data_IF_632186925492
#
_entry.id   IF_632186925492
#
_cell.length_a   1.000
_cell.length_b   1.000
_cell.length_c   1.000
_cell.angle_alpha   90.00
_cell.angle_beta   90.00
_cell.angle_gamma   90.00
#
_symmetry.space_group_name_H-M   'P 1'
#
loop_
_entity.id
_entity.type
_entity.pdbx_description
1 polymer ?
#
# COMPACT_ATOMS: atom_id res chain seq x y z
N UNK A 1 -23.65 0.80 -6.04
CA UNK A 1 -23.88 1.74 -7.04
C UNK A 1 -22.51 2.13 -7.95
N UNK A 2 -21.45 2.20 -7.19
CA UNK A 2 -20.26 2.14 -8.47
C UNK A 2 -19.94 0.75 -9.42
N UNK A 3 -20.50 -0.56 -8.81
CA UNK A 3 -20.23 -1.99 -9.09
C UNK A 3 -21.51 -1.75 -10.39
N UNK A 4 -22.37 -1.23 -10.37
CA UNK A 4 -23.20 -1.45 -11.28
C UNK A 4 -23.07 -0.19 -12.58
N UNK A 5 -22.47 0.62 -12.09
CA UNK A 5 -22.27 1.94 -12.79
C UNK A 5 -21.32 1.30 -13.84
N UNK A 6 -19.68 0.71 -12.97
CA UNK A 6 -18.87 -0.11 -14.23
C UNK A 6 -19.63 -1.10 -15.09
N UNK A 7 -20.29 -2.13 -14.79
CA UNK A 7 -21.22 -2.90 -15.44
C UNK A 7 -21.84 -1.82 -16.94
N UNK A 8 -22.57 -1.03 -16.12
CA UNK A 8 -23.37 -0.13 -17.61
C UNK A 8 -22.47 0.34 -18.45
N UNK A 9 -21.32 0.61 -17.60
CA UNK A 9 -20.42 1.03 -18.94
C UNK A 9 -19.45 0.67 -19.45
N UNK A 10 -19.60 -0.64 -19.15
CA UNK A 10 -19.45 -1.74 -20.10
C UNK A 10 -20.05 -2.29 -21.06
N UNK A 11 -21.15 -2.22 -20.41
CA UNK A 11 -22.36 -2.60 -21.22
C UNK A 11 -22.95 -1.74 -22.34
N UNK A 12 -22.12 -0.01 -22.20
CA UNK A 12 -23.10 0.72 -22.98
C UNK A 12 -21.79 1.02 -24.42
N UNK A 13 -20.79 0.19 -23.97
CA UNK A 13 -19.53 0.42 -25.20
C UNK A 13 -19.63 -0.68 -26.08
N UNK A 14 -19.09 -0.58 -27.24
CA UNK A 14 -18.92 -1.54 -28.23
C UNK A 14 -17.75 -2.25 -27.58
N UNK A 15 -17.58 -3.72 -27.77
CA UNK A 15 -16.78 -4.75 -27.71
C UNK A 15 -15.36 -4.30 -27.84
N UNK A 16 -14.65 -3.99 -28.91
CA UNK A 16 -13.77 -3.11 -29.10
C UNK A 16 -12.76 -1.81 -28.66
N UNK A 17 -14.11 -1.14 -28.47
CA UNK A 17 -13.82 0.06 -27.58
C UNK A 17 -13.33 -0.11 -25.75
N UNK A 18 -14.23 -1.46 -25.90
CA UNK A 18 -14.07 -1.69 -23.96
C UNK A 18 -12.77 -2.79 -24.26
N UNK A 19 -11.86 -3.02 -24.97
CA UNK A 19 -10.50 -3.96 -25.04
C UNK A 19 -9.49 -2.81 -25.28
N UNK A 20 -9.82 -1.71 -25.85
CA UNK A 20 -9.00 -0.53 -25.68
C UNK A 20 -8.81 0.38 -24.61
N UNK A 21 -10.11 0.81 -24.10
CA UNK A 21 -9.63 1.24 -22.78
C UNK A 21 -9.32 0.22 -21.76
N UNK A 22 -9.60 -1.03 -21.81
CA UNK A 22 -8.29 -1.83 -21.05
C UNK A 22 -7.31 -1.82 -21.10
N UNK A 23 -6.49 -1.27 -22.26
CA UNK A 23 -5.19 -1.12 -22.62
C UNK A 23 -4.15 -0.02 -22.32
N UNK A 24 -5.10 1.07 -22.65
CA UNK A 24 -4.96 2.55 -22.70
C UNK A 24 -4.49 2.83 -20.79
N UNK A 25 -4.85 1.85 -20.07
CA UNK A 25 -4.86 2.06 -18.31
C UNK A 25 -3.36 2.19 -18.12
N UNK A 26 -2.36 1.62 -19.28
CA UNK A 26 -1.11 1.51 -18.76
C UNK A 26 -0.45 2.86 -19.17
N UNK A 27 -1.15 3.38 -19.92
CA UNK A 27 -0.56 4.82 -20.53
C UNK A 27 -1.17 5.83 -19.60
N UNK A 28 -2.35 5.70 -19.48
CA UNK A 28 -3.24 6.32 -18.33
C UNK A 28 -2.06 6.46 -16.80
N UNK A 29 -1.77 5.81 -16.47
CA UNK A 29 -0.94 5.22 -15.22
C UNK A 29 0.38 5.86 -15.84
N UNK A 30 1.10 6.07 -16.40
CA UNK A 30 1.96 6.22 -16.79
C UNK A 30 2.19 8.02 -17.30
N UNK A 31 1.14 8.55 -17.78
CA UNK A 31 0.44 9.71 -17.95
C UNK A 31 0.33 10.31 -16.00
N UNK A 32 -0.36 10.21 -15.21
CA UNK A 32 -0.39 9.93 -13.83
C UNK A 32 1.12 10.05 -13.32
N UNK A 33 2.02 9.19 -13.30
CA UNK A 33 3.03 9.17 -12.90
C UNK A 33 4.01 10.39 -13.24
N UNK A 34 3.64 10.68 -14.60
CA UNK A 34 4.51 11.69 -15.54
C UNK A 34 4.21 13.07 -14.79
N UNK A 35 2.66 13.45 -13.88
CA UNK A 35 2.53 14.48 -13.52
C UNK A 35 2.47 14.41 -11.82
N UNK A 36 2.96 13.07 -11.40
CA UNK A 36 3.73 13.11 -9.98
C UNK A 36 5.05 13.62 -10.05
N UNK A 37 5.80 13.27 -10.81
CA UNK A 37 7.39 13.47 -10.80
C UNK A 37 7.51 15.23 -11.17
N UNK A 38 6.57 15.80 -12.42
CA UNK A 38 6.23 17.08 -12.53
C UNK A 38 6.03 17.89 -11.38
N UNK A 39 5.56 17.06 -10.53
CA UNK A 39 4.86 18.19 -9.15
C UNK A 39 3.09 18.39 -9.66
N UNK A 40 2.69 17.90 -11.14
CA UNK A 40 1.71 18.86 -11.66
C UNK A 40 -0.03 18.83 -10.90
N UNK A 41 0.13 18.01 -9.88
CA UNK A 41 -0.94 18.52 -9.17
C UNK A 41 -1.00 19.16 -7.97
N UNK A 42 0.45 19.51 -7.55
CA UNK A 42 0.22 20.73 -6.48
C UNK A 42 0.21 21.80 -7.36
N UNK A 43 0.80 22.22 -8.60
CA UNK A 43 0.99 23.54 -9.61
C UNK A 43 -0.44 24.09 -9.69
N UNK A 44 -1.40 22.84 -9.96
CA UNK A 44 -2.91 23.33 -10.37
C UNK A 44 -3.88 23.63 -8.77
N UNK A 45 -4.19 24.73 -8.96
CA UNK A 45 -4.52 25.80 -8.37
C UNK A 45 -5.44 25.13 -7.31
N UNK A 46 -6.03 24.74 -5.95
CA UNK A 46 -6.65 24.44 -5.03
C UNK A 46 -7.80 25.82 -4.50
N UNK A 47 -8.25 25.89 -4.73
CA UNK A 47 -9.44 27.15 -4.48
C UNK A 47 -10.87 26.38 -3.81
N UNK A 48 -11.21 26.98 -2.57
CA UNK A 48 -12.69 26.16 -2.10
C UNK A 48 -14.03 27.02 -2.82
N UNK A 49 -13.67 27.83 -4.23
CA UNK A 49 -14.66 28.77 -4.77
C UNK A 49 -15.31 28.25 -5.85
N UNK A 50 -14.89 29.62 -6.92
CA UNK A 50 -15.34 29.66 -7.90
C UNK A 50 -14.22 29.35 -8.77
N UNK A 51 -14.88 27.65 -9.59
CA UNK A 51 -13.90 26.85 -10.09
C UNK A 51 -13.34 27.67 -11.57
N UNK A 52 -13.94 28.37 -11.71
CA UNK A 52 -13.41 29.05 -12.91
C UNK A 52 -12.15 29.99 -12.66
N UNK A 53 -11.81 30.36 -11.53
CA UNK A 53 -10.91 31.44 -11.29
C UNK A 53 -9.79 30.39 -10.41
N UNK A 54 -10.19 28.84 -10.36
CA UNK A 54 -9.24 27.80 -9.79
C UNK A 54 -8.80 27.48 -10.92
N UNK A 55 -8.30 27.71 -12.10
CA UNK A 55 -7.64 26.91 -13.38
C UNK A 55 -6.65 27.76 -13.77
N UNK A 56 -5.34 26.72 -14.18
CA UNK A 56 -4.51 27.44 -14.80
C UNK A 56 -4.05 26.78 -16.30
N UNK A 57 -3.41 27.52 -16.84
CA UNK A 57 -3.14 27.35 -18.09
C UNK A 57 -1.93 26.22 -18.47
N UNK A 58 -1.30 25.28 -19.65
CA UNK A 58 -0.66 24.32 -19.94
C UNK A 58 0.87 25.30 -19.79
N UNK A 59 0.43 26.35 -20.28
CA UNK A 59 1.93 27.19 -20.56
C UNK A 59 2.35 28.06 -19.21
N UNK A 60 1.46 28.01 -18.23
CA UNK A 60 1.80 28.56 -17.13
C UNK A 60 2.26 27.21 -16.25
N UNK A 61 1.84 26.18 -16.21
CA UNK A 61 2.15 24.82 -16.04
C UNK A 61 3.54 24.33 -15.92
N UNK A 62 3.63 24.53 -17.40
CA UNK A 62 5.28 24.19 -17.81
C UNK A 62 6.35 25.30 -17.57
N UNK A 63 6.01 26.63 -17.33
CA UNK A 63 6.86 27.72 -16.74
C UNK A 63 6.85 27.12 -15.36
N UNK A 64 6.30 26.98 -14.49
CA UNK A 64 6.22 26.40 -13.33
C UNK A 64 6.99 25.76 -12.61
N UNK A 65 6.70 24.07 -13.38
CA UNK A 65 7.58 23.16 -13.47
C UNK A 65 8.86 23.00 -14.25
N UNK A 66 9.64 23.70 -15.20
CA UNK A 66 10.66 24.06 -15.78
C UNK A 66 10.71 22.51 -17.45
N UNK A 67 9.22 22.55 -17.54
CA UNK A 67 9.41 21.58 -18.23
C UNK A 67 8.90 21.72 -20.49
N UNK A 68 8.77 21.22 -20.78
CA UNK A 68 8.29 21.71 -22.08
C UNK A 68 6.85 21.58 -22.26
N UNK A 69 6.60 22.76 -22.93
CA UNK A 69 5.09 23.01 -22.99
C UNK A 69 4.12 21.98 -23.74
N UNK A 70 4.81 21.25 -24.60
CA UNK A 70 3.97 20.47 -25.37
C UNK A 70 3.67 19.25 -24.76
N UNK A 71 4.82 18.59 -23.72
CA UNK A 71 4.93 17.51 -22.75
C UNK A 71 3.35 18.04 -22.08
N UNK A 72 3.49 18.90 -20.89
CA UNK A 72 2.96 19.65 -20.21
C UNK A 72 1.30 19.24 -20.93
N UNK A 73 1.12 20.27 -22.15
CA UNK A 73 -0.36 19.77 -22.44
C UNK A 73 -0.53 18.68 -23.33
N UNK A 74 0.04 17.64 -24.11
CA UNK A 74 -0.17 16.59 -23.97
C UNK A 74 -0.43 15.68 -22.31
N UNK A 75 0.21 15.72 -21.70
CA UNK A 75 -0.53 15.17 -20.59
C UNK A 75 -1.54 15.50 -19.87
N UNK A 76 -1.89 16.65 -19.41
CA UNK A 76 -3.06 17.48 -18.99
C UNK A 76 -4.12 16.62 -19.78
N UNK A 77 -4.04 16.97 -21.28
CA UNK A 77 -5.39 16.67 -22.24
C UNK A 77 -5.70 14.73 -21.69
N UNK A 78 -4.88 14.03 -21.59
CA UNK A 78 -4.71 12.68 -21.13
C UNK A 78 -5.39 12.64 -20.02
N UNK A 79 -4.60 13.41 -19.05
CA UNK A 79 -5.59 12.91 -17.60
C UNK A 79 -6.89 13.64 -17.27
N UNK A 80 -7.30 14.61 -18.45
CA UNK A 80 -8.61 15.36 -18.17
C UNK A 80 -9.56 14.14 -19.53
N UNK A 81 -9.16 13.74 -20.00
CA UNK A 81 -9.79 12.69 -20.58
C UNK A 81 -10.34 11.63 -20.25
N UNK A 82 -9.32 11.12 -18.81
CA UNK A 82 -9.53 10.22 -17.85
C UNK A 82 -10.30 10.80 -16.70
N UNK A 83 -10.40 11.56 -17.06
CA UNK A 83 -11.70 12.21 -15.60
C UNK A 83 -10.71 12.62 -14.36
N UNK A 84 -9.23 12.70 -14.37
CA UNK A 84 -8.10 12.94 -13.50
C UNK A 84 -8.27 14.34 -12.82
N UNK A 85 -8.79 15.48 -13.81
CA UNK A 85 -8.83 16.75 -13.49
C UNK A 85 -9.80 17.09 -14.96
N UNK A 86 -10.08 18.31 -14.68
CA UNK A 86 -11.63 18.89 -15.33
C UNK A 86 -10.55 20.00 -16.41
N UNK A 87 -11.00 19.51 -17.86
CA UNK A 87 -10.91 21.27 -18.73
C UNK A 87 -11.63 21.40 -18.84
N UNK A 88 -11.12 23.02 -18.78
CA UNK A 88 -12.27 24.30 -18.15
C UNK A 88 -12.43 25.28 -19.70
N UNK A 89 -11.49 24.80 -20.52
CA UNK A 89 -10.78 25.45 -21.61
C UNK A 89 -10.09 24.97 -23.02
N UNK A 90 -9.69 25.46 -23.76
CA UNK A 90 -8.17 25.02 -24.73
C UNK A 90 -7.49 25.47 -23.71
N UNK A 91 -6.74 24.54 -23.25
CA UNK A 91 -5.10 24.16 -22.54
C UNK A 91 -5.75 24.82 -21.05
N UNK A 92 -6.81 25.02 -20.83
CA UNK A 92 -7.20 25.31 -19.18
C UNK A 92 -7.71 24.53 -18.43
N UNK A 93 -6.97 23.68 -17.49
CA UNK A 93 -7.35 22.91 -16.18
C UNK A 93 -7.37 23.56 -14.82
N UNK A 94 -8.60 22.50 -14.36
CA UNK A 94 -8.72 22.74 -12.48
C UNK A 94 -8.94 21.44 -12.28
N UNK A 95 -8.80 20.88 -10.79
CA UNK A 95 -9.24 19.96 -9.96
C UNK A 95 -10.18 19.75 -10.12
N UNK A 96 -10.57 18.26 -9.60
CA UNK A 96 -11.80 17.68 -9.37
C UNK A 96 -11.29 16.59 -7.83
N UNK A 97 -12.43 15.62 -7.76
CA UNK A 97 -12.20 15.06 -6.69
C UNK A 97 -11.47 13.73 -6.82
N UNK A 98 -10.42 13.56 -7.94
CA UNK A 98 -9.73 12.35 -8.13
C UNK A 98 -8.60 13.19 -7.98
N UNK A 99 -8.07 14.25 -8.89
CA UNK A 99 -7.34 15.09 -8.78
C UNK A 99 -6.55 15.70 -6.78
N UNK A 100 -7.54 16.11 -6.72
CA UNK A 100 -7.32 16.75 -5.53
C UNK A 100 -6.84 15.20 -4.26
N UNK A 101 -7.19 13.90 -4.60
CA UNK A 101 -7.22 13.04 -4.10
C UNK A 101 -5.37 12.88 -3.57
N UNK A 102 -4.76 12.98 -5.19
CA UNK A 102 -3.37 13.15 -5.28
C UNK A 102 -2.31 14.36 -4.64
N UNK A 103 -2.95 15.42 -4.00
CA UNK A 103 -2.45 16.49 -2.89
C UNK A 103 -2.07 15.90 -1.76
N UNK A 104 -2.83 14.49 -1.61
CA UNK A 104 -2.36 13.89 -0.01
C UNK A 104 -1.13 13.35 -0.36
N UNK A 105 -0.07 13.63 0.20
CA UNK A 105 1.44 13.35 0.14
C UNK A 105 1.41 11.13 0.24
N UNK A 106 0.44 10.89 1.50
CA UNK A 106 0.74 9.41 1.77
C UNK A 106 0.09 8.80 0.27
N UNK A 107 -1.23 9.12 -0.84
CA UNK A 107 -1.69 8.83 -1.88
C UNK A 107 -0.97 8.92 -3.27
N UNK A 108 0.01 10.09 -2.90
CA UNK A 108 0.75 10.22 -4.22
C UNK A 108 1.91 9.06 -4.16
N UNK A 109 2.35 9.17 -2.94
CA UNK A 109 3.47 8.02 -2.52
C UNK A 109 3.26 6.73 -2.36
N UNK A 110 1.56 6.44 -2.20
CA UNK A 110 1.33 4.86 -3.00
C UNK A 110 1.25 4.48 -4.10
N UNK A 111 0.60 5.55 -5.13
CA UNK A 111 0.54 5.62 -6.47
C UNK A 111 1.81 5.25 -7.03
N UNK A 112 2.64 6.41 -6.68
CA UNK A 112 4.58 6.38 -7.69
C UNK A 112 4.89 4.66 -7.00
N UNK A 113 4.80 3.91 -5.87
CA UNK A 113 5.48 2.84 -5.11
C UNK A 113 4.93 1.79 -5.97
N UNK A 114 3.68 2.12 -6.64
CA UNK A 114 2.70 0.90 -7.09
C UNK A 114 3.38 0.97 -8.54
N UNK A 115 3.64 1.81 -9.20
CA UNK A 115 3.88 1.92 -10.24
C UNK A 115 5.59 2.34 -10.59
N UNK A 116 6.29 2.27 -9.78
CA UNK A 116 7.57 1.97 -10.11
C UNK A 116 8.42 0.49 -9.15
N UNK A 117 7.55 0.26 -8.75
CA UNK A 117 7.87 -1.37 -8.52
C UNK A 117 6.64 -2.43 -8.33
N UNK A 118 5.60 -2.22 -7.99
CA UNK A 118 4.64 -3.59 -7.91
C UNK A 118 4.47 -3.69 -10.12
N UNK A 119 4.00 -2.29 -10.43
CA UNK A 119 4.38 -2.14 -12.12
C UNK A 119 5.27 -3.24 -12.46
N UNK A 120 6.66 -2.79 -12.46
CA UNK A 120 7.93 -3.90 -13.00
C UNK A 120 7.47 -5.58 -12.74
N UNK A 121 7.32 -5.89 -11.56
CA UNK A 121 6.57 -7.34 -11.46
C UNK A 121 5.16 -7.69 -12.32
N UNK A 122 4.69 -6.37 -12.70
CA UNK A 122 2.95 -6.77 -12.90
C UNK A 122 2.94 -6.89 -14.83
N UNK A 123 4.40 -6.26 -14.88
CA UNK A 123 4.83 -6.56 -16.39
C UNK A 123 5.42 -7.63 -16.89
N UNK A 124 6.34 -7.74 -15.94
CA UNK A 124 7.24 -8.88 -16.20
C UNK A 124 6.50 -10.66 -15.89
N UNK A 125 5.19 -10.51 -15.13
CA UNK A 125 4.19 -11.79 -14.78
C UNK A 125 4.01 -12.69 -16.05
N UNK A 126 3.63 -12.12 -17.32
CA UNK A 126 3.33 -12.92 -18.38
C UNK A 126 4.38 -13.78 -18.93
N UNK A 127 5.24 -13.03 -18.92
CA UNK A 127 6.71 -13.86 -19.47
C UNK A 127 7.25 -14.69 -18.61
N UNK A 128 7.35 -14.44 -17.34
CA UNK A 128 7.93 -14.89 -15.96
C UNK A 128 7.13 -16.39 -16.23
N UNK A 129 5.21 -15.98 -15.98
CA UNK A 129 4.14 -17.47 -15.49
C UNK A 129 4.55 -18.76 -17.10
N UNK A 130 5.14 -17.76 -18.05
CA UNK A 130 5.24 -18.64 -19.49
C UNK A 130 6.65 -19.80 -19.28
N UNK A 131 7.67 -18.73 -18.84
CA UNK A 131 8.42 -19.43 -18.50
C UNK A 131 8.86 -20.67 -17.51
N UNK A 132 7.78 -20.53 -16.05
CA UNK A 132 7.89 -21.36 -15.62
C UNK A 132 6.91 -22.52 -16.37
N UNK A 133 6.16 -22.30 -17.36
CA UNK A 133 5.10 -23.44 -17.07
C UNK A 133 3.35 -23.15 -16.72
N UNK A 134 3.31 -22.21 -16.61
CA UNK A 134 2.06 -21.66 -15.40
C UNK A 134 2.06 -22.12 -14.31
N UNK A 135 3.46 -22.33 -13.62
CA UNK A 135 2.80 -23.18 -12.56
C UNK A 135 3.25 -21.65 -11.24
N UNK A 136 2.33 -21.98 -10.62
CA UNK A 136 2.27 -21.00 -9.03
C UNK A 136 3.51 -20.80 -8.10
N UNK A 137 3.64 -19.54 -8.40
CA UNK A 137 4.92 -18.96 -7.96
C UNK A 137 4.71 -19.24 -6.66
N UNK A 138 5.89 -19.80 -5.99
CA UNK A 138 6.41 -20.00 -4.27
C UNK A 138 7.13 -19.57 -3.84
N UNK A 139 8.58 -19.64 -4.89
CA UNK A 139 9.45 -19.14 -4.51
C UNK A 139 9.81 -17.11 -4.02
N UNK A 140 10.09 -16.82 -3.10
CA UNK A 140 10.40 -15.89 -2.53
C UNK A 140 11.78 -14.98 -3.49
N UNK A 141 12.73 -15.48 -3.77
CA UNK A 141 13.72 -15.53 -4.39
C UNK A 141 13.50 -15.84 -5.88
N UNK A 142 12.53 -16.18 -6.23
CA UNK A 142 12.72 -16.07 -7.70
C UNK A 142 11.25 -15.87 -8.07
N UNK A 143 10.56 -14.37 -8.89
CA UNK A 143 9.69 -14.05 -8.49
C UNK A 143 9.53 -13.15 -10.24
N UNK A 144 8.26 -12.69 -10.48
CA UNK A 144 8.32 -12.04 -11.49
C UNK A 144 8.88 -10.56 -11.49
N UNK A 145 8.60 -10.33 -10.37
CA UNK A 145 9.34 -8.97 -9.77
C UNK A 145 11.37 -8.94 -10.14
N UNK A 146 12.03 -10.17 -9.92
CA UNK A 146 13.36 -10.37 -10.58
C UNK A 146 13.31 -10.10 -11.67
N UNK A 147 12.99 -10.94 -12.43
CA UNK A 147 12.65 -10.24 -14.13
C UNK A 147 12.43 -8.68 -14.55
N UNK A 148 11.03 -8.37 -13.84
CA UNK A 148 11.07 -6.94 -14.50
C UNK A 148 11.84 -5.76 -13.47
N UNK A 149 12.67 -6.10 -12.45
CA UNK A 149 12.91 -4.81 -11.77
C UNK A 149 14.55 -5.09 -12.41
N UNK A 150 14.97 -6.23 -13.24
CA UNK A 150 16.38 -6.99 -13.20
C UNK A 150 17.16 -6.62 -12.23
N UNK A 151 16.98 -7.65 -11.21
CA UNK A 151 17.55 -7.62 -10.19
C UNK A 151 17.64 -9.12 -9.25
N UNK A 152 18.54 -9.35 -8.76
CA UNK A 152 18.99 -10.76 -8.08
C UNK A 152 17.83 -10.18 -6.51
N UNK A 153 17.92 -9.25 -5.93
CA UNK A 153 17.52 -9.06 -4.79
C UNK A 153 15.88 -8.99 -5.04
N UNK A 154 15.81 -10.12 -4.01
CA UNK A 154 14.21 -10.09 -2.84
C UNK A 154 13.41 -8.46 -3.30
N UNK A 155 12.21 -8.49 -2.99
CA UNK A 155 11.51 -7.25 -3.54
C UNK A 155 11.68 -6.55 -1.75
N UNK A 156 11.47 -6.78 -0.56
CA UNK A 156 12.02 -6.23 0.55
C UNK A 156 13.53 -5.64 0.74
N UNK A 157 14.45 -6.81 0.69
CA UNK A 157 16.43 -6.28 0.37
C UNK A 157 16.05 -5.25 -1.21
N UNK A 158 15.66 -5.17 -2.19
CA UNK A 158 15.88 -4.21 -3.30
C UNK A 158 14.90 -2.87 -2.42
N UNK A 159 13.81 -2.99 -1.55
CA UNK A 159 13.41 -1.82 -1.11
C UNK A 159 14.57 -1.32 0.02
N UNK A 160 15.19 -2.03 0.75
CA UNK A 160 16.14 -1.77 1.99
C UNK A 160 17.51 -1.08 1.59
N UNK A 161 18.04 -1.71 -0.07
CA UNK A 161 19.08 -0.97 -0.64
C UNK A 161 18.80 0.28 -0.54
N UNK A 162 18.35 1.16 -0.41
CA UNK A 162 17.55 2.35 -1.36
C UNK A 162 16.67 3.30 -0.10
N UNK A 163 17.23 4.14 0.65
CA UNK A 163 16.69 4.86 1.45
C UNK A 163 15.34 5.29 0.90
N UNK A 164 15.61 6.16 -0.52
CA UNK A 164 14.72 7.10 -1.27
C UNK A 164 13.17 5.55 -1.13
N UNK A 165 13.71 4.70 -1.82
CA UNK A 165 12.46 3.74 -2.15
C UNK A 165 11.83 3.07 -0.89
N UNK A 166 12.50 2.83 0.57
CA UNK A 166 11.93 2.56 1.62
C UNK A 166 11.36 3.40 2.17
N UNK A 167 11.40 4.70 2.34
CA UNK A 167 10.52 6.12 3.05
C UNK A 167 9.52 5.89 1.73
N UNK A 168 9.73 6.25 0.61
CA UNK A 168 8.34 6.17 -0.25
C UNK A 168 7.48 5.28 -0.10
N UNK A 169 7.81 3.94 -0.25
CA UNK A 169 7.00 2.59 0.72
C UNK A 169 6.12 2.90 1.77
N UNK A 170 7.36 3.27 2.15
CA UNK A 170 6.33 3.40 4.19
C UNK A 170 5.73 4.66 3.90
N UNK A 171 5.97 5.73 3.24
CA UNK A 171 4.82 7.12 3.15
C UNK A 171 3.66 6.15 2.55
N UNK A 172 3.42 5.43 1.45
CA UNK A 172 2.81 4.94 0.83
C UNK A 172 1.77 4.02 1.62
N UNK A 173 2.44 3.40 2.45
CA UNK A 173 1.71 2.61 3.42
C UNK A 173 0.69 3.42 4.32
N UNK A 174 1.21 4.44 4.92
CA UNK A 174 0.30 5.20 5.00
C UNK A 174 -1.44 5.43 5.01
N UNK A 175 -1.15 5.84 3.50
CA UNK A 175 -2.50 5.78 2.70
C UNK A 175 -3.67 4.77 3.21
N UNK A 176 -2.84 3.50 3.18
CA UNK A 176 -3.83 2.23 3.31
C UNK A 176 -3.51 1.81 4.89
N UNK A 177 -3.26 2.50 5.47
CA UNK A 177 -3.58 2.49 7.29
C UNK A 177 -5.05 3.43 7.59
N UNK A 178 -5.67 3.73 6.81
CA UNK A 178 -6.88 4.41 6.54
C UNK A 178 -8.03 3.41 6.31
N UNK A 179 -7.48 2.03 6.13
CA UNK A 179 -8.86 1.00 6.03
C UNK A 179 -9.58 1.09 7.06
N UNK A 180 -10.78 1.75 6.78
CA UNK A 180 -11.97 2.07 7.74
C UNK A 180 -11.79 0.69 8.68
N UNK A 181 -11.95 0.67 10.38
CA UNK A 181 -12.28 -0.38 11.17
C UNK A 181 -11.97 -1.38 11.34
N UNK A 182 -10.51 -1.71 11.05
CA UNK A 182 -9.15 -2.85 11.89
C UNK A 182 -9.84 -2.86 13.33
N UNK A 183 -9.81 -1.77 14.10
CA UNK A 183 -9.61 -1.57 15.15
C UNK A 183 -11.08 -1.84 15.89
N UNK A 184 -12.40 -1.74 15.04
CA UNK A 184 -13.42 -2.15 15.26
C UNK A 184 -14.13 -3.22 15.14
N UNK A 185 -13.02 -4.33 13.94
CA UNK A 185 -13.45 -5.43 13.73
C UNK A 185 -12.83 -6.92 14.94
N UNK A 186 -12.06 -6.47 15.73
CA UNK A 186 -11.92 -7.04 16.86
C UNK A 186 -11.53 -6.42 18.09
N UNK A 187 -12.52 -7.46 19.01
CA UNK A 187 -12.55 -6.82 20.43
C UNK A 187 -11.11 -6.79 21.34
N UNK A 188 -10.08 -5.89 21.23
CA UNK A 188 -9.00 -5.63 21.38
C UNK A 188 -9.03 -5.35 22.77
N UNK A 189 -9.69 -4.57 23.72
CA UNK A 189 -9.67 -4.33 25.18
C UNK A 189 -10.01 -5.43 25.83
N UNK A 190 -12.03 -6.00 25.22
CA UNK A 190 -12.36 -7.02 26.03
C UNK A 190 -11.43 -8.37 26.35
N UNK A 191 -10.69 -8.47 25.02
CA UNK A 191 -9.95 -9.88 25.10
C UNK A 191 -8.84 -9.67 25.56
N UNK A 192 -8.24 -8.93 25.56
CA UNK A 192 -6.46 -9.09 25.54
C UNK A 192 -6.46 -8.04 27.31
N UNK A 193 -7.69 -7.66 28.11
CA UNK A 193 -7.36 -7.27 29.36
C UNK A 193 -8.05 -8.11 29.88
N UNK A 194 -8.73 -9.67 29.56
CA UNK A 194 -9.59 -10.15 30.44
C UNK A 194 -8.86 -11.12 31.99
N UNK A 195 -7.79 -10.90 32.05
CA UNK A 195 -6.74 -11.32 32.97
C UNK A 195 -6.36 -10.06 33.70
N UNK A 196 -6.02 -10.13 35.12
CA UNK A 196 -5.13 -9.09 35.55
C UNK A 196 -3.41 -9.38 34.90
N UNK A 197 -3.04 -8.27 34.27
CA UNK A 197 -1.84 -8.18 34.01
C UNK A 197 -0.86 -7.75 34.81
N UNK A 198 0.08 -8.35 35.00
CA UNK A 198 1.38 -7.91 35.61
C UNK A 198 1.90 -6.43 35.61
N UNK A 199 2.98 -6.07 36.22
CA UNK A 199 3.92 -5.09 35.87
C UNK A 199 4.67 -5.48 34.78
N UNK A 200 5.12 -5.38 33.25
CA UNK A 200 6.05 -5.36 32.32
C UNK A 200 4.95 -6.58 31.44
N UNK A 201 3.96 -7.02 31.91
CA UNK A 201 3.44 -7.99 30.75
C UNK A 201 3.00 -7.18 29.49
N UNK A 202 3.78 -8.13 28.19
CA UNK A 202 3.65 -7.68 26.92
C UNK A 202 1.58 -8.00 26.49
N UNK A 203 1.23 -6.79 25.97
CA UNK A 203 -0.24 -6.87 25.98
C UNK A 203 -0.31 -7.41 24.42
N UNK A 204 0.45 -6.48 23.39
CA UNK A 204 0.14 -7.05 21.84
C UNK A 204 1.72 -6.45 21.76
N UNK A 205 2.30 -7.55 20.57
CA UNK A 205 3.12 -7.34 19.88
C UNK A 205 2.56 -7.40 18.44
N UNK A 206 3.18 -6.36 17.43
CA UNK A 206 2.57 -5.58 16.58
C UNK A 206 4.28 -6.58 15.18
N UNK A 207 4.02 -7.54 14.58
CA UNK A 207 4.77 -8.26 13.94
C UNK A 207 4.54 -7.70 12.06
N UNK A 208 5.74 -7.40 11.93
CA UNK A 208 6.51 -6.61 10.87
C UNK A 208 5.18 -5.45 11.06
N UNK A 209 5.33 -4.62 11.87
CA UNK A 209 3.98 -3.93 12.15
C UNK A 209 4.29 -2.61 10.98
N UNK A 210 4.98 -2.28 10.38
CA UNK A 210 6.24 -1.01 10.01
C UNK A 210 6.46 -0.08 10.39
N UNK A 211 5.75 1.06 10.69
CA UNK A 211 5.91 2.67 11.38
C UNK A 211 4.46 2.26 12.48
N UNK A 212 4.42 1.60 12.82
CA UNK A 212 3.46 1.11 13.88
C UNK A 212 1.94 1.78 14.15
N UNK A 213 1.63 2.35 12.84
CA UNK A 213 0.53 2.96 12.79
C UNK A 213 -0.61 2.18 12.98
N UNK A 214 -0.71 0.56 13.36
CA UNK A 214 -1.68 0.07 13.58
C UNK A 214 -1.95 0.22 15.63
N UNK A 215 -0.41 -0.20 16.57
CA UNK A 215 -0.63 0.52 17.43
C UNK A 215 -0.99 1.33 18.00
N UNK A 216 -0.54 2.37 17.22
CA UNK A 216 -0.94 3.98 17.84
C UNK A 216 -2.37 4.31 17.75
N UNK A 217 -3.34 3.53 16.32
CA UNK A 217 -4.98 3.49 16.06
C UNK A 217 -5.10 2.96 17.64
N UNK A 218 -4.85 1.17 17.82
CA UNK A 218 -5.15 0.52 18.77
C UNK A 218 -5.19 1.40 20.01
N UNK A 219 -4.30 1.99 20.46
CA UNK A 219 -4.02 2.75 21.37
C UNK A 219 -4.93 4.26 21.63
N UNK A 220 -4.91 4.85 20.55
CA UNK A 220 -5.86 6.00 20.64
C UNK A 220 -7.39 5.75 20.63
N UNK A 221 -7.93 4.48 20.11
CA UNK A 221 -9.20 3.53 20.40
C UNK A 221 -8.96 3.55 21.96
N UNK A 222 -8.65 2.68 22.38
CA UNK A 222 -8.65 2.01 23.58
C UNK A 222 -7.84 2.54 24.37
N UNK A 223 -7.52 3.21 25.05
CA UNK A 223 -6.47 3.97 26.23
C UNK A 223 -6.74 3.83 27.64
N UNK A 224 -7.39 2.91 27.72
CA UNK A 224 -7.83 2.12 29.39
C UNK A 224 -6.77 0.88 28.68
N UNK A 225 -6.63 0.38 27.60
CA UNK A 225 -5.60 -0.92 27.58
C UNK A 225 -4.36 -1.04 28.18
N UNK A 226 -4.18 -1.90 29.45
CA UNK A 226 -2.74 -2.04 30.04
C UNK A 226 -1.99 -2.85 29.16
N UNK A 227 -1.01 -2.55 29.90
CA UNK A 227 0.35 -3.65 29.61
C UNK A 227 1.56 -3.33 28.15
N UNK A 228 2.09 -3.41 27.81
CA UNK A 228 3.33 -3.02 27.10
C UNK A 228 2.95 -3.34 25.58
N UNK A 229 2.82 -2.52 24.73
CA UNK A 229 2.59 -2.59 23.00
C UNK A 229 3.91 -2.80 22.67
N UNK A 230 4.39 -3.62 21.60
CA UNK A 230 5.79 -3.96 21.33
C UNK A 230 5.96 -3.83 19.53
N UNK A 231 6.12 -2.74 19.19
CA UNK A 231 6.29 -2.85 17.53
C UNK A 231 7.27 -3.83 17.25
N UNK A 232 7.50 -4.54 16.38
CA UNK A 232 8.67 -5.65 15.75
C UNK A 232 8.69 -5.21 14.25
N UNK A 233 9.70 -4.51 13.79
CA UNK A 233 10.26 -5.38 12.77
C UNK A 233 11.63 -4.84 12.56
N UNK A 234 12.42 -5.02 10.54
CA UNK A 234 13.88 -4.71 10.71
C UNK A 234 14.46 -3.30 10.81
N UNK A 235 15.77 -3.54 11.30
CA UNK A 235 16.46 -2.04 11.94
C UNK A 235 16.16 -1.07 11.29
N UNK A 236 16.15 -0.96 9.75
CA UNK A 236 16.20 -0.09 9.36
C UNK A 236 14.45 1.13 9.21
N UNK A 237 13.61 -0.19 8.95
CA UNK A 237 12.10 0.37 9.90
C UNK A 237 11.85 0.88 10.44
N UNK A 238 12.51 -0.15 11.88
CA UNK A 238 12.16 0.68 13.22
C UNK A 238 13.07 1.97 13.41
N UNK A 239 14.13 2.28 13.02
CA UNK A 239 14.60 3.22 12.94
C UNK A 239 14.00 4.97 12.20
N UNK A 240 13.46 4.06 11.29
CA UNK A 240 12.35 4.79 10.35
C UNK A 240 11.33 5.67 11.31
N UNK A 241 10.73 4.70 11.81
CA UNK A 241 9.26 4.52 12.72
C UNK A 241 9.46 5.73 14.03
N UNK A 242 10.71 5.46 14.63
CA UNK A 242 10.84 6.66 15.45
C UNK A 242 11.63 7.22 15.32
N UNK A 243 12.21 7.90 14.28
CA UNK A 243 12.55 9.18 13.43
C UNK A 243 11.22 9.59 12.86
N UNK A 244 10.29 8.88 12.76
CA UNK A 244 8.67 9.16 12.38
C UNK A 244 7.96 9.43 13.34
N UNK A 245 8.62 9.65 14.79
CA UNK A 245 7.49 9.92 15.71
C UNK A 245 6.79 9.41 16.46
N UNK A 246 6.87 7.76 16.32
CA UNK A 246 6.11 6.63 17.09
C UNK A 246 6.24 7.14 18.53
N UNK A 247 4.94 7.04 19.32
CA UNK A 247 4.63 6.87 20.47
C UNK A 247 5.96 6.51 21.10
N UNK A 248 6.34 7.30 22.56
CA UNK A 248 6.84 6.81 23.67
C UNK A 248 6.97 5.44 24.36
N UNK A 249 5.47 5.18 24.25
CA UNK A 249 4.51 4.24 25.09
C UNK A 249 4.50 3.07 23.93
N UNK A 250 4.86 2.86 22.91
CA UNK A 250 5.46 1.83 22.30
C UNK A 250 7.21 1.49 22.05
N UNK A 251 6.86 0.05 22.64
CA UNK A 251 8.24 -0.66 22.65
C UNK A 251 8.81 -0.60 21.56
N UNK A 252 9.97 0.03 20.78
CA UNK A 252 10.59 -0.49 19.14
C UNK A 252 11.44 -1.32 19.40
N UNK A 253 11.38 -2.48 18.50
CA UNK A 253 12.35 -3.49 18.96
C UNK A 253 12.38 -4.40 17.76
N UNK A 254 14.05 -4.48 16.74
CA UNK A 254 14.12 -5.09 16.21
C UNK A 254 14.40 -5.91 16.07
N UNK A 255 13.25 -7.01 15.24
CA UNK A 255 13.12 -8.39 14.91
C UNK A 255 12.77 -8.68 13.86
N UNK A 256 13.23 -10.22 13.51
CA UNK A 256 12.88 -11.03 12.27
C UNK A 256 11.93 -11.86 12.75
N UNK A 257 11.08 -11.86 11.80
CA UNK A 257 9.89 -12.85 12.04
C UNK A 257 10.37 -14.50 11.58
N UNK A 258 11.44 -14.55 10.72
CA UNK A 258 11.69 -15.85 10.11
C UNK A 258 12.88 -16.23 11.46
N UNK A 259 13.22 -15.69 12.82
CA UNK A 259 13.19 -16.34 13.86
C UNK A 259 12.32 -16.29 14.83
N UNK A 260 13.02 -17.31 15.67
CA UNK A 260 11.94 -17.44 17.05
C UNK A 260 11.50 -16.33 17.69
N UNK A 261 10.42 -15.63 18.18
CA UNK A 261 9.59 -14.53 18.27
C UNK A 261 10.54 -14.28 19.72
N UNK A 262 11.51 -12.38 20.19
CA UNK A 262 11.96 -12.86 21.41
C UNK A 262 10.96 -12.24 22.59
N UNK A 263 10.02 -11.77 22.18
CA UNK A 263 8.96 -11.53 23.35
C UNK A 263 8.36 -12.52 23.31
N UNK A 264 8.39 -12.92 25.23
CA UNK A 264 7.73 -14.29 25.67
C UNK A 264 6.27 -14.29 26.56
N UNK A 265 5.09 -14.64 26.01
CA UNK A 265 4.01 -15.01 26.73
C UNK A 265 3.28 -13.94 26.40
N UNK A 266 3.23 -12.96 25.50
CA UNK A 266 2.43 -12.17 25.01
C UNK A 266 0.89 -12.11 24.91
N UNK A 267 0.24 -11.43 25.20
CA UNK A 267 -1.26 -12.15 25.46
C UNK A 267 -1.66 -12.16 23.92
N UNK A 268 -1.12 -11.28 22.77
CA UNK A 268 -1.11 -11.53 21.70
C UNK A 268 0.03 -11.00 20.38
N UNK A 269 0.08 -11.62 19.64
CA UNK A 269 1.34 -11.41 18.72
C UNK A 269 0.24 -11.54 17.09
N UNK A 270 0.46 -9.97 16.94
CA UNK A 270 -0.32 -9.11 15.97
C UNK A 270 -0.13 -9.39 14.38
N UNK A 271 -0.18 -9.74 12.89
CA UNK A 271 0.30 -9.96 11.88
C UNK A 271 -0.74 -9.34 11.44
N UNK A 272 -0.46 -7.96 10.30
CA UNK A 272 -1.23 -6.91 9.62
C UNK A 272 -0.66 -6.99 8.67
N UNK A 273 -1.13 -7.34 7.50
CA UNK A 273 -0.53 -7.31 5.82
C UNK A 273 1.17 -7.70 5.71
N UNK A 274 1.31 -8.75 6.69
CA UNK A 274 2.61 -9.80 6.43
C UNK A 274 2.33 -10.90 6.09
N UNK A 275 1.55 -11.82 6.15
CA UNK A 275 1.88 -13.22 5.33
C UNK A 275 0.90 -13.06 4.04
N UNK A 276 0.50 -12.09 3.83
CA UNK A 276 0.37 -12.11 2.22
C UNK A 276 1.26 -11.73 0.89
N UNK A 277 2.62 -11.82 1.74
CA UNK A 277 3.75 -11.21 1.04
C UNK A 277 4.66 -12.74 1.25
N UNK A 278 4.20 -13.84 1.66
CA UNK A 278 4.74 -15.13 1.52
C UNK A 278 3.70 -16.01 1.14
N UNK A 279 4.60 -17.43 0.21
CA UNK A 279 4.11 -18.59 0.23
C UNK A 279 3.88 -19.78 1.88
N UNK A 280 2.38 -20.20 1.48
CA UNK A 280 2.14 -21.30 2.83
C UNK A 280 3.31 -21.68 3.76
N UNK A 281 4.72 -21.72 2.51
CA UNK A 281 5.40 -23.12 3.46
C UNK A 281 6.81 -21.97 4.01
N UNK A 282 6.57 -20.61 4.13
CA UNK A 282 7.14 -19.61 4.60
C UNK A 282 6.27 -18.58 5.85
N UNK A 283 5.21 -18.62 5.56
CA UNK A 283 3.59 -18.39 6.47
C UNK A 283 3.83 -19.40 7.58
N UNK A 284 4.15 -21.17 7.50
CA UNK A 284 4.38 -21.94 8.54
C UNK A 284 5.19 -21.50 9.35
N UNK A 285 6.62 -21.61 8.87
CA UNK A 285 7.82 -21.06 9.17
C UNK A 285 7.82 -19.79 10.18
N UNK A 286 6.85 -18.43 9.68
CA UNK A 286 6.76 -17.28 10.70
C UNK A 286 5.74 -17.44 11.51
N UNK A 287 4.62 -18.33 11.69
CA UNK A 287 4.12 -18.88 12.56
C UNK A 287 4.52 -19.67 13.44
N UNK A 288 5.09 -21.11 13.14
CA UNK A 288 5.98 -21.64 14.26
C UNK A 288 6.71 -21.13 15.17
N UNK A 289 7.48 -19.72 14.02
CA UNK A 289 8.53 -18.90 15.42
C UNK A 289 7.74 -18.04 16.38
N UNK A 290 6.28 -18.01 16.13
CA UNK A 290 5.78 -17.45 17.20
C UNK A 290 5.26 -18.23 18.06
N UNK A 291 4.89 -19.36 17.71
CA UNK A 291 4.42 -20.20 18.48
C UNK A 291 5.44 -20.84 19.70
N UNK A 292 6.79 -21.06 19.24
CA UNK A 292 7.27 -20.96 20.37
C UNK A 292 7.92 -20.26 21.65
N UNK A 293 7.27 -18.92 20.75
CA UNK A 293 7.05 -17.54 22.52
C UNK A 293 5.78 -17.50 22.99
N UNK A 294 5.16 -18.08 22.82
CA UNK A 294 3.45 -18.10 22.79
C UNK A 294 3.01 -18.83 24.70
N UNK A 295 2.53 -18.41 25.55
CA UNK A 295 1.91 -19.03 26.85
C UNK A 295 0.71 -19.63 25.77
N UNK A 296 0.05 -20.49 27.27
CA UNK A 296 -1.13 -21.37 27.10
C UNK A 296 -2.02 -20.31 26.38
N UNK A 297 -2.52 -19.41 27.47
CA UNK A 297 -3.16 -18.34 26.91
C UNK A 297 -3.49 -17.19 25.63
N UNK A 298 -1.56 -16.98 25.39
CA UNK A 298 -1.69 -16.33 24.01
C UNK A 298 -2.60 -16.41 22.70
N UNK A 299 -2.69 -15.82 21.85
CA UNK A 299 -3.29 -15.28 20.46
C UNK A 299 -2.30 -15.39 19.69
N UNK A 300 -2.43 -15.70 18.65
CA UNK A 300 -1.67 -15.35 17.35
C UNK A 300 -3.70 -14.40 16.47
N UNK A 301 -3.25 -13.34 16.09
CA UNK A 301 -4.02 -12.50 15.57
C UNK A 301 -3.66 -11.83 13.90
N UNK A 302 -4.17 -12.22 12.60
CA UNK A 302 -3.90 -12.49 11.63
C UNK A 302 -4.97 -11.25 11.29
N UNK A 303 -4.69 -9.95 10.49
CA UNK A 303 -5.75 -9.25 9.90
C UNK A 303 -5.27 -9.22 8.08
N UNK A 304 -5.57 -9.75 7.52
CA UNK A 304 -5.31 -9.64 6.13
C UNK A 304 -6.54 -9.66 5.13
N UNK A 305 -6.59 -9.51 4.01
CA UNK A 305 -7.77 -9.33 2.95
C UNK A 305 -8.01 -10.81 2.83
N UNK A 306 -9.44 -11.06 2.94
CA UNK A 306 -9.98 -12.50 2.64
C UNK A 306 -10.75 -11.79 1.40
N UNK A 307 -10.63 -13.11 0.22
CA UNK A 307 -10.82 -13.25 -0.68
C UNK A 307 -11.49 -14.07 -0.88
N UNK A 308 -13.65 -13.43 -1.11
CA UNK A 308 -14.44 -14.67 -1.04
C UNK A 308 -14.27 -15.69 -2.45
N UNK A 309 -14.64 -17.54 -1.75
CA UNK A 309 -14.55 -18.41 -3.02
C UNK A 309 -15.36 -17.72 -4.12
N UNK A 310 -16.57 -16.50 -4.13
CA UNK A 310 -17.71 -16.42 -5.40
C UNK A 310 -17.33 -14.84 -5.31
N UNK A 311 -17.65 -14.55 -5.97
CA UNK A 311 -17.99 -12.93 -6.18
C UNK A 311 -16.81 -12.04 -5.48
N UNK A 312 -15.89 -12.35 -6.15
CA UNK A 312 -14.57 -11.17 -5.26
C UNK A 312 -14.46 -10.19 -5.67
N UNK A 313 -14.37 -9.10 -5.03
CA UNK A 313 -14.02 -7.57 -6.03
C UNK A 313 -13.27 -7.69 -6.23
N UNK A 314 -13.12 -6.89 -7.44
CA UNK A 314 -12.01 -6.62 -8.58
C UNK A 314 -10.69 -5.85 -7.84
N UNK A 315 -10.86 -5.14 -7.20
CA UNK A 315 -10.05 -4.68 -6.15
C UNK A 315 -8.79 -5.64 -5.72
N UNK A 316 -9.82 -6.95 -4.65
CA UNK A 316 -8.55 -7.88 -4.08
C UNK A 316 -8.42 -8.59 -5.08
N UNK A 317 -8.97 -9.06 -5.89
CA UNK A 317 -8.26 -10.20 -6.93
C UNK A 317 -7.21 -9.41 -7.77
N UNK A 318 -7.37 -8.34 -8.76
CA UNK A 318 -6.01 -7.49 -8.38
C UNK A 318 -5.35 -7.54 -7.48
N UNK A 319 -5.45 -7.00 -6.26
CA UNK A 319 -4.27 -6.87 -5.83
C UNK A 319 -3.37 -8.76 -5.12
N UNK A 320 -4.02 -9.61 -5.58
CA UNK A 320 -3.90 -11.01 -5.39
C UNK A 320 -3.06 -11.32 -6.50
N UNK A 321 -3.25 -11.25 -7.38
CA UNK A 321 -2.23 -10.77 -9.15
C UNK A 321 -0.97 -9.64 -8.75
N UNK A 322 -1.22 -9.05 -8.09
CA UNK A 322 0.09 -8.09 -8.06
C UNK A 322 1.22 -9.19 -7.08
N UNK A 323 0.46 -9.44 -5.94
CA UNK A 323 1.42 -10.48 -4.95
C UNK A 323 1.93 -11.35 -5.30
N UNK A 324 0.99 -12.24 -6.05
CA UNK A 324 2.13 -13.35 -6.97
C UNK A 324 3.26 -12.79 -7.86
N UNK A 325 2.93 -11.59 -8.49
CA UNK A 325 3.87 -10.79 -9.01
C UNK A 325 5.38 -10.92 -8.46
N UNK A 326 5.09 -10.28 -6.92
CA UNK A 326 6.19 -9.78 -5.97
C UNK A 326 6.57 -11.04 -5.36
N UNK A 327 5.89 -12.03 -5.00
CA UNK A 327 6.07 -13.47 -4.66
C UNK A 327 5.76 -13.87 -3.57
N UNK A 328 4.58 -13.58 -3.12
CA UNK A 328 3.57 -13.70 -2.18
C UNK A 328 2.41 -14.45 -2.61
#
# INVERSE_FOLDING_TARGET
LVDAAEKLAIAARYPDENVFFAVTRTTQNAAIRIACALNLFAVVPSCSGDASAASISTANMAAAVKADPIVVARVMRALASCHVFDEMGEDLYAHNALSRAFLVPETLSMFSEIYDMAGKAAHALPDFLAATGYKNPEDYNNSAFHLGAHTELGFWEYLEADDAKLQAFNNGMRSQATVKDFDSSYPFEAELNRSKLAEGDVVLVDVGGGRGHALERIKQRFPEMQGQFVLQDQEAVIKDAVSGGLSSEIIAQVASFFEPNPVKNARAYFFRRVLHDWSDAVCRTILQNTVVAMAADSKVLIAEYEVPAVGAPAKLTMQDINMMGLGG
#
